data_IF_054114985646
#
_entry.id   IF_054114985646
#
_cell.length_a   1.000
_cell.length_b   1.000
_cell.length_c   1.000
_cell.angle_alpha   90.00
_cell.angle_beta   90.00
_cell.angle_gamma   90.00
#
_symmetry.space_group_name_H-M   'P 1'
#
loop_
_entity.id
_entity.type
_entity.pdbx_description
1 polymer ?
#
# COMPACT_ATOMS: atom_id res chain seq x y z
N UNK A 1 13.79 23.42 -9.57
CA UNK A 1 12.70 24.04 -9.90
C UNK A 1 12.07 23.29 -8.49
N UNK A 2 10.96 24.33 -8.01
CA UNK A 2 9.93 23.83 -7.29
C UNK A 2 9.11 22.67 -7.30
N UNK A 3 8.91 21.61 -7.19
CA UNK A 3 7.82 20.77 -7.22
C UNK A 3 6.77 21.07 -6.67
N UNK A 4 5.26 20.99 -7.14
CA UNK A 4 3.95 21.01 -6.45
C UNK A 4 3.34 19.95 -6.43
N UNK A 5 2.63 19.78 -5.03
CA UNK A 5 1.82 18.67 -5.07
C UNK A 5 0.55 18.07 -5.54
N UNK A 6 0.24 19.28 -6.22
CA UNK A 6 -1.12 19.15 -7.49
C UNK A 6 -0.52 18.63 -9.29
N UNK A 7 0.62 18.62 -9.16
CA UNK A 7 1.10 18.25 -10.66
C UNK A 7 0.81 16.16 -10.74
N UNK A 8 0.14 15.54 -8.69
CA UNK A 8 -0.14 14.38 -9.09
C UNK A 8 -1.64 13.61 -8.82
N UNK A 9 -1.91 15.15 -9.43
CA UNK A 9 -3.36 15.03 -9.87
C UNK A 9 -3.18 14.35 -11.36
N UNK A 10 -2.70 15.35 -12.09
CA UNK A 10 -2.72 14.16 -13.50
C UNK A 10 -2.10 12.88 -13.09
N UNK A 11 -1.47 11.76 -12.63
CA UNK A 11 -1.01 10.81 -12.47
C UNK A 11 -2.18 9.84 -12.53
N UNK A 12 -1.83 9.30 -13.91
CA UNK A 12 -2.93 7.87 -14.48
C UNK A 12 -2.86 6.75 -13.86
N UNK A 13 -1.83 6.43 -13.80
CA UNK A 13 -1.44 4.73 -13.05
C UNK A 13 0.10 4.60 -12.28
N UNK A 14 0.08 4.09 -11.49
CA UNK A 14 1.38 3.38 -10.54
C UNK A 14 2.01 2.42 -11.72
N UNK A 15 3.10 2.55 -11.70
CA UNK A 15 3.61 1.33 -12.85
C UNK A 15 3.85 0.18 -11.86
N UNK A 16 3.58 -0.87 -12.03
CA UNK A 16 3.92 -2.37 -11.85
C UNK A 16 5.30 -2.97 -12.22
N UNK A 17 5.86 -3.75 -11.35
CA UNK A 17 6.94 -4.28 -12.00
C UNK A 17 6.20 -5.70 -12.88
N UNK A 18 7.48 -5.96 -14.06
CA UNK A 18 7.07 -7.04 -14.95
C UNK A 18 6.83 -8.41 -14.24
N UNK A 19 7.34 -9.22 -13.42
CA UNK A 19 7.32 -10.28 -12.76
C UNK A 19 5.35 -10.53 -12.74
N UNK A 20 4.77 -9.47 -12.06
CA UNK A 20 3.91 -9.74 -11.65
C UNK A 20 2.71 -9.49 -12.25
N UNK A 21 2.68 -8.24 -13.74
CA UNK A 21 1.88 -8.23 -14.87
C UNK A 21 1.85 -9.71 -15.70
N UNK A 22 3.27 -10.72 -15.91
CA UNK A 22 3.70 -11.37 -16.37
C UNK A 22 2.79 -12.52 -15.62
N UNK A 23 3.16 -12.59 -14.24
CA UNK A 23 2.09 -13.86 -13.26
C UNK A 23 -0.02 -13.97 -13.96
N UNK A 24 -0.13 -12.44 -14.20
CA UNK A 24 -1.56 -11.99 -14.34
C UNK A 24 -2.22 -12.58 -15.67
N UNK A 25 -0.57 -12.26 -16.90
CA UNK A 25 -0.91 -12.81 -18.09
C UNK A 25 -0.75 -14.40 -18.18
N UNK A 26 0.18 -15.08 -17.71
CA UNK A 26 0.22 -16.76 -16.86
C UNK A 26 -1.19 -17.21 -17.18
N UNK A 27 -1.40 -16.74 -15.61
CA UNK A 27 -3.00 -17.02 -15.26
C UNK A 27 -3.91 -16.62 -16.43
N UNK A 28 -4.02 -16.31 -17.21
CA UNK A 28 -5.30 -15.94 -18.08
C UNK A 28 -5.08 -16.40 -18.91
N UNK A 29 -3.88 -17.16 -19.26
CA UNK A 29 -3.66 -17.98 -20.80
C UNK A 29 -4.20 -19.34 -20.64
N UNK A 30 -4.52 -20.01 -19.55
CA UNK A 30 -4.85 -21.24 -19.18
C UNK A 30 -6.24 -21.45 -18.64
N UNK A 31 -6.44 -21.50 -19.93
CA UNK A 31 -8.02 -21.92 -20.62
C UNK A 31 -8.65 -22.93 -19.40
N UNK A 32 -9.36 -22.76 -18.60
CA UNK A 32 -10.43 -23.58 -17.99
C UNK A 32 -10.87 -23.71 -16.56
N UNK A 33 -10.36 -23.10 -15.78
CA UNK A 33 -10.58 -22.89 -14.17
C UNK A 33 -11.09 -21.33 -13.79
N UNK A 34 -12.31 -20.78 -13.42
CA UNK A 34 -12.62 -19.83 -12.13
C UNK A 34 -11.49 -18.50 -11.73
N UNK A 35 -11.74 -17.16 -12.63
CA UNK A 35 -12.01 -15.99 -12.59
C UNK A 35 -11.47 -16.00 -10.92
N UNK A 36 -11.80 -16.26 -9.80
CA UNK A 36 -10.87 -15.98 -8.42
C UNK A 36 -9.58 -16.28 -8.61
N UNK A 37 -8.98 -16.76 -9.13
CA UNK A 37 -7.05 -16.53 -9.42
C UNK A 37 -7.01 -15.30 -9.53
N UNK A 38 -7.56 -14.25 -10.75
CA UNK A 38 -6.98 -13.15 -10.99
C UNK A 38 -6.98 -12.11 -9.52
N UNK A 39 -8.11 -12.26 -8.61
CA UNK A 39 -7.81 -11.46 -7.11
C UNK A 39 -6.82 -11.64 -6.36
N UNK A 40 -6.56 -12.91 -6.36
CA UNK A 40 -5.21 -13.71 -5.59
C UNK A 40 -4.16 -13.75 -5.96
N UNK A 41 -3.85 -13.29 -7.51
CA UNK A 41 -2.62 -12.98 -8.12
C UNK A 41 -2.21 -11.70 -8.11
N UNK A 42 -3.49 -10.73 -7.88
CA UNK A 42 -3.06 -9.05 -7.82
C UNK A 42 -3.04 -8.27 -6.38
N UNK A 43 -3.83 -9.19 -5.33
CA UNK A 43 -3.68 -8.75 -4.17
C UNK A 43 -2.35 -8.02 -3.56
N UNK A 44 -1.20 -8.91 -3.76
CA UNK A 44 -0.03 -8.40 -3.23
C UNK A 44 0.61 -7.16 -4.62
N UNK A 45 -0.14 -6.74 -5.40
CA UNK A 45 0.58 -5.71 -6.07
C UNK A 45 -0.10 -4.77 -5.75
N UNK A 46 0.83 -3.37 -4.97
CA UNK A 46 -0.11 -2.14 -4.65
C UNK A 46 -0.30 -1.29 -6.02
N UNK A 47 0.30 -1.40 -7.25
CA UNK A 47 0.16 -0.34 -8.66
C UNK A 47 -1.58 -0.75 -9.02
N UNK A 48 -1.49 -2.50 -8.85
CA UNK A 48 -2.46 -3.07 -9.79
C UNK A 48 -3.78 -3.06 -8.65
N UNK A 49 -3.23 -3.10 -7.37
CA UNK A 49 -4.83 -2.94 -6.79
C UNK A 49 -5.36 -1.60 -6.38
N UNK A 50 -4.55 -0.36 -6.52
CA UNK A 50 -4.81 1.03 -6.64
C UNK A 50 -5.24 0.88 -8.68
N UNK A 51 -4.99 0.56 -9.61
CA UNK A 51 -5.62 1.09 -10.74
C UNK A 51 -6.51 0.39 -10.80
N UNK A 52 -7.30 -1.54 -10.16
CA UNK A 52 -8.49 -1.43 -10.03
C UNK A 52 -9.64 -0.71 -8.83
N UNK A 53 -8.85 -0.11 -8.05
CA UNK A 53 -9.83 0.54 -7.06
C UNK A 53 -10.10 1.97 -8.08
N UNK A 54 -9.28 2.33 -8.57
CA UNK A 54 -9.59 3.28 -9.02
C UNK A 54 -10.66 3.27 -10.44
N UNK A 55 -10.48 2.33 -11.06
CA UNK A 55 -11.78 2.13 -12.12
C UNK A 55 -13.05 1.77 -11.27
N UNK A 56 -13.10 1.00 -10.41
CA UNK A 56 -14.09 0.54 -9.39
C UNK A 56 -14.81 2.25 -8.92
N UNK A 57 -14.30 3.02 -8.70
CA UNK A 57 -14.39 4.26 -8.09
C UNK A 57 -14.80 5.21 -9.07
N UNK A 58 -14.98 4.83 -10.08
CA UNK A 58 -14.66 5.87 -11.39
C UNK A 58 -16.23 6.27 -11.62
N UNK A 59 -16.72 7.26 -11.92
CA UNK A 59 -17.94 7.90 -12.19
C UNK A 59 -18.62 6.33 -13.16
N UNK A 60 -17.74 5.97 -14.03
CA UNK A 60 -17.94 5.05 -15.26
C UNK A 60 -19.36 4.13 -14.24
N UNK A 61 -19.17 3.56 -13.51
CA UNK A 61 -19.54 2.40 -13.16
C UNK A 61 -20.48 2.85 -12.10
N UNK A 62 -21.16 3.70 -11.73
CA UNK A 62 -22.13 5.03 -11.27
C UNK A 62 -22.39 4.56 -9.85
N UNK A 63 -21.35 3.08 -9.07
CA UNK A 63 -22.11 2.61 -8.26
C UNK A 63 -22.01 3.83 -6.38
N UNK A 64 -23.16 3.80 -6.06
CA UNK A 64 -23.54 4.99 -5.00
C UNK A 64 -22.44 5.17 -3.65
N UNK A 65 -21.79 3.64 -3.44
CA UNK A 65 -20.95 4.06 -2.47
C UNK A 65 -19.64 3.76 -3.09
N UNK A 66 -19.00 4.34 -2.25
CA UNK A 66 -17.36 3.86 -2.39
C UNK A 66 -16.97 2.88 -2.17
N UNK A 67 -16.32 2.68 -3.18
CA UNK A 67 -15.56 0.76 -3.05
C UNK A 67 -14.30 0.71 -2.45
N UNK A 68 -14.25 0.09 -0.82
CA UNK A 68 -13.39 0.39 -0.20
C UNK A 68 -12.43 -0.73 -0.15
N UNK A 69 -12.40 -1.90 -0.85
CA UNK A 69 -11.33 -3.46 -0.44
C UNK A 69 -11.62 -3.61 -2.13
N UNK A 70 -10.61 -4.85 -2.50
CA UNK A 70 -10.35 -5.52 -3.74
C UNK A 70 -11.38 -6.60 -3.97
N UNK A 71 -11.43 -6.56 -3.00
CA UNK A 71 -13.33 -7.69 -2.81
C UNK A 71 -14.32 -6.99 -3.36
N UNK A 72 -14.37 -6.28 -3.01
CA UNK A 72 -16.00 -5.21 -3.77
C UNK A 72 -15.53 -4.80 -5.06
N UNK A 73 -14.31 -4.38 -5.69
CA UNK A 73 -14.07 -4.15 -6.64
C UNK A 73 -14.01 -5.09 -7.66
N UNK A 74 -13.96 -6.47 -7.36
CA UNK A 74 -14.26 -8.28 -8.00
C UNK A 74 -15.35 -8.35 -7.89
N UNK A 75 -16.60 -8.23 -7.13
CA UNK A 75 -17.39 -8.29 -6.89
C UNK A 75 -18.04 -7.45 -8.25
N UNK A 76 -17.61 -5.98 -7.69
CA UNK A 76 -18.63 -4.84 -8.89
C UNK A 76 -18.38 -4.89 -10.58
N UNK A 77 -16.38 -5.32 -10.65
CA UNK A 77 -15.76 -5.25 -11.89
C UNK A 77 -16.22 -6.65 -12.44
N UNK A 78 -16.04 -7.64 -11.90
CA UNK A 78 -15.41 -8.98 -12.21
C UNK A 78 -14.19 -9.13 -12.98
N UNK A 79 -14.07 -10.46 -13.09
CA UNK A 79 -12.33 -10.68 -13.41
C UNK A 79 -11.48 -10.36 -14.69
N UNK A 80 -12.75 -10.07 -15.66
CA UNK A 80 -12.53 -10.23 -17.30
C UNK A 80 -12.18 -8.46 -16.96
N UNK A 81 -12.87 -7.60 -16.35
CA UNK A 81 -12.28 -6.52 -16.41
C UNK A 81 -11.44 -5.80 -15.72
N UNK A 82 -11.15 -6.88 -14.66
CA UNK A 82 -10.00 -6.69 -13.55
C UNK A 82 -9.19 -6.55 -14.91
N UNK A 83 -8.81 -7.66 -15.23
CA UNK A 83 -7.72 -8.33 -16.37
C UNK A 83 -7.31 -7.37 -17.35
N UNK A 84 -8.35 -6.41 -18.09
CA UNK A 84 -8.09 -5.69 -18.95
C UNK A 84 -7.76 -4.11 -18.29
N UNK A 85 -7.86 -3.88 -17.07
CA UNK A 85 -7.48 -2.79 -16.32
C UNK A 85 -5.99 -3.34 -15.82
N UNK A 86 -5.78 -4.39 -15.34
CA UNK A 86 -4.31 -4.69 -15.08
C UNK A 86 -2.79 -4.81 -16.56
N UNK A 87 -3.64 -5.29 -17.44
CA UNK A 87 -2.93 -5.73 -18.62
C UNK A 87 -2.87 -3.60 -19.45
N UNK A 88 -3.53 -2.77 -18.86
CA UNK A 88 -3.13 -1.11 -19.14
C UNK A 88 -2.25 -0.53 -17.96
N UNK A 89 -2.01 -1.63 -16.74
CA UNK A 89 -0.72 -0.77 -15.46
C UNK A 89 0.64 -0.60 -16.52
N UNK A 90 1.47 0.14 -16.15
CA UNK A 90 2.56 1.02 -16.86
C UNK A 90 3.50 -0.48 -16.27
N UNK A 91 4.57 -0.39 -16.80
CA UNK A 91 5.41 -1.58 -16.74
C UNK A 91 6.61 -0.52 -15.80
N UNK A 92 7.17 -1.00 -14.46
CA UNK A 92 8.04 -0.01 -13.99
C UNK A 92 9.52 0.12 -14.76
N UNK A 93 10.05 -0.87 -15.28
CA UNK A 93 11.15 -0.96 -15.72
C UNK A 93 11.61 0.45 -17.00
N UNK A 94 10.11 0.82 -17.36
CA UNK A 94 10.14 2.12 -17.95
C UNK A 94 10.61 3.45 -17.45
N UNK A 95 10.00 3.32 -16.10
CA UNK A 95 10.17 4.60 -15.14
C UNK A 95 12.26 4.55 -14.53
N UNK A 96 12.91 3.15 -14.56
CA UNK A 96 14.13 3.20 -14.15
C UNK A 96 15.19 3.13 -14.86
N UNK A 97 14.78 3.20 -16.56
CA UNK A 97 16.12 2.77 -17.68
C UNK A 97 17.37 4.39 -17.61
N UNK A 98 16.84 5.07 -16.51
CA UNK A 98 17.60 6.28 -16.59
C UNK A 98 18.07 6.45 -15.53
N UNK A 99 17.82 5.80 -14.37
CA UNK A 99 18.34 6.35 -13.18
C UNK A 99 19.33 5.43 -12.13
N UNK A 100 20.54 6.01 -12.72
CA UNK A 100 21.95 5.58 -11.77
C UNK A 100 21.73 6.76 -10.63
N UNK A 101 21.29 6.36 -9.19
CA UNK A 101 21.37 7.08 -8.21
C UNK A 101 22.33 5.58 -6.85
N UNK A 102 23.01 6.75 -6.34
CA UNK A 102 24.17 6.26 -4.89
C UNK A 102 22.70 5.62 -3.57
N UNK A 103 21.48 5.76 -3.91
CA UNK A 103 20.58 5.98 -2.92
C UNK A 103 19.40 5.62 -3.61
N UNK A 104 19.83 4.24 -4.76
CA UNK A 104 18.36 3.65 -5.32
C UNK A 104 17.11 2.99 -4.00
N UNK A 105 16.06 3.27 -4.33
CA UNK A 105 15.06 2.40 -3.76
C UNK A 105 15.13 0.82 -4.15
N UNK A 106 14.89 0.08 -3.19
CA UNK A 106 14.67 -1.18 -3.64
C UNK A 106 13.01 -2.04 -3.75
N UNK A 107 12.23 -1.87 -5.16
CA UNK A 107 11.24 -2.13 -5.68
C UNK A 107 11.10 -3.29 -5.09
N UNK A 108 11.63 -4.39 -5.08
CA UNK A 108 11.41 -5.54 -4.59
C UNK A 108 10.95 -5.47 -2.98
N UNK A 109 12.00 -5.24 -2.44
CA UNK A 109 11.66 -4.51 -0.96
C UNK A 109 10.19 -3.64 -0.31
N UNK A 110 10.34 -2.80 -1.42
CA UNK A 110 9.04 -2.11 -0.97
C UNK A 110 7.64 -2.99 -1.20
N UNK A 111 7.52 -3.69 -2.38
CA UNK A 111 6.59 -4.66 -2.64
C UNK A 111 6.59 -5.26 -1.35
N UNK A 112 7.05 -6.36 -1.17
CA UNK A 112 7.60 -7.00 -0.06
C UNK A 112 6.74 -6.38 1.55
N UNK A 113 6.98 -5.35 1.55
CA UNK A 113 6.78 -4.11 2.46
C UNK A 113 5.67 -3.68 2.36
N UNK A 114 4.66 -3.56 1.23
CA UNK A 114 3.22 -3.51 1.22
C UNK A 114 2.64 -4.88 1.68
N UNK A 115 2.87 -5.83 0.92
CA UNK A 115 2.44 -7.23 1.33
C UNK A 115 2.17 -7.70 2.50
N UNK A 116 3.15 -7.73 3.14
CA UNK A 116 3.03 -8.50 4.44
C UNK A 116 2.19 -6.98 5.54
N UNK A 117 2.46 -6.11 4.90
CA UNK A 117 1.86 -4.81 5.65
C UNK A 117 -0.01 -5.21 5.66
N UNK A 118 -0.36 -5.29 4.44
CA UNK A 118 -1.65 -6.01 3.53
C UNK A 118 -1.80 -7.11 4.70
N UNK A 119 -1.03 -7.90 5.06
CA UNK A 119 -1.70 -9.27 5.36
C UNK A 119 -1.45 -9.31 7.02
N UNK A 120 -0.72 -8.36 7.59
CA UNK A 120 -0.86 -8.51 9.51
C UNK A 120 -1.48 -7.32 9.18
N UNK A 121 -2.16 -6.51 8.52
CA UNK A 121 -3.51 -5.08 8.72
C UNK A 121 -4.72 -6.17 8.54
N UNK A 122 -4.59 -7.07 7.86
CA UNK A 122 -6.09 -7.84 7.57
C UNK A 122 -6.45 -8.70 8.54
N UNK A 123 -5.06 -9.49 8.66
CA UNK A 123 -4.95 -10.78 10.09
C UNK A 123 -5.64 -9.48 11.88
N UNK A 124 -4.95 -8.57 11.69
CA UNK A 124 -5.27 -7.87 12.84
C UNK A 124 -7.14 -7.19 12.83
N UNK A 125 -7.30 -6.28 11.52
CA UNK A 125 -8.70 -6.43 11.35
C UNK A 125 -9.40 -7.16 11.93
N UNK A 126 -9.34 -8.56 11.32
CA UNK A 126 -10.20 -10.13 11.66
C UNK A 126 -10.29 -10.32 13.29
N UNK A 127 -8.95 -10.32 13.80
CA UNK A 127 -8.89 -10.25 14.93
C UNK A 127 -9.22 -9.67 16.14
N UNK A 128 -8.98 -8.20 15.89
CA UNK A 128 -9.37 -7.18 16.89
C UNK A 128 -11.30 -7.24 16.77
N UNK A 129 -11.68 -7.45 15.65
CA UNK A 129 -13.03 -7.20 15.25
C UNK A 129 -13.56 -6.08 14.77
N UNK A 130 -14.91 -5.57 14.83
CA UNK A 130 -15.33 -4.63 14.87
C UNK A 130 -14.98 -3.95 13.55
N UNK A 131 -13.86 -4.38 12.73
CA UNK A 131 -13.53 -3.78 11.05
C UNK A 131 -13.37 -4.96 10.13
N UNK A 132 -13.87 -3.65 8.62
CA UNK A 132 -13.59 -4.95 7.69
C UNK A 132 -12.40 -5.05 7.52
N UNK A 133 -11.91 -7.04 7.49
CA UNK A 133 -10.96 -6.91 7.34
C UNK A 133 -10.05 -6.81 5.93
N UNK A 134 -10.97 -6.82 5.05
CA UNK A 134 -10.43 -6.35 3.76
C UNK A 134 -10.82 -4.97 3.18
N UNK A 135 -10.75 -4.02 3.73
CA UNK A 135 -10.41 -2.69 4.23
C UNK A 135 -9.31 -2.53 4.55
N UNK A 136 -8.90 -3.06 5.77
CA UNK A 136 -7.45 -3.30 6.61
C UNK A 136 -6.39 -3.91 6.13
N UNK A 137 -6.77 -4.86 4.76
CA UNK A 137 -5.60 -5.37 3.96
C UNK A 137 -5.41 -4.43 3.28
N UNK A 138 -6.82 -3.92 2.28
CA UNK A 138 -6.50 -3.62 1.12
C UNK A 138 -5.64 -1.94 1.44
N UNK A 139 -5.97 -0.93 2.92
CA UNK A 139 -5.09 -0.28 3.68
C UNK A 139 -3.49 -0.22 3.26
N UNK A 140 -3.43 -1.68 4.36
CA UNK A 140 -2.23 -1.76 4.37
C UNK A 140 -1.30 -1.49 3.08
N UNK A 141 -2.27 -2.88 2.05
CA UNK A 141 -1.08 -2.67 0.43
C UNK A 141 -0.89 -1.55 0.20
N UNK A 142 -1.77 -0.38 -0.16
CA UNK A 142 -1.83 1.07 -0.50
C UNK A 142 -1.01 2.41 0.05
N UNK A 143 -0.67 1.79 1.72
CA UNK A 143 -0.33 2.87 2.30
C UNK A 143 1.28 3.31 1.83
N UNK A 144 1.88 3.17 1.09
CA UNK A 144 3.05 3.54 0.50
C UNK A 144 2.87 3.63 -1.05
N UNK A 145 1.66 4.13 -1.65
CA UNK A 145 1.38 4.81 -2.98
C UNK A 145 1.95 6.09 -3.01
N UNK A 146 2.49 7.17 -2.38
CA UNK A 146 2.82 8.61 -2.43
C UNK A 146 4.53 7.81 -2.57
N UNK A 147 4.99 7.08 -2.05
CA UNK A 147 6.35 6.55 -1.99
C UNK A 147 6.74 5.97 -3.49
N UNK A 148 6.08 4.99 -4.21
CA UNK A 148 5.71 4.87 -5.43
C UNK A 148 5.51 5.81 -6.48
N UNK A 149 4.95 6.77 -6.26
CA UNK A 149 4.67 7.96 -7.03
C UNK A 149 5.98 8.59 -7.14
N UNK A 150 6.33 8.91 -6.09
CA UNK A 150 7.85 9.59 -5.72
C UNK A 150 8.98 9.03 -6.34
N UNK A 151 9.19 7.94 -6.45
CA UNK A 151 10.71 7.07 -6.44
C UNK A 151 10.01 6.80 -8.38
N UNK A 152 9.00 6.90 -9.00
CA UNK A 152 8.46 6.59 -9.86
C UNK A 152 8.62 7.98 -10.54
N UNK A 153 8.19 9.18 -10.33
CA UNK A 153 8.42 10.44 -11.06
C UNK A 153 8.96 11.31 -10.66
N UNK A 154 9.78 11.62 -9.43
CA UNK A 154 11.26 12.03 -9.13
C UNK A 154 12.14 11.20 -8.59
N UNK A 155 12.57 10.05 -8.94
CA UNK A 155 13.38 9.76 -8.28
C UNK A 155 14.68 10.15 -7.75
N UNK A 156 15.04 10.94 -8.75
CA UNK A 156 16.63 11.68 -8.33
C UNK A 156 16.35 12.38 -6.78
N UNK A 157 15.07 13.44 -6.77
CA UNK A 157 15.04 14.09 -5.68
C UNK A 157 14.55 12.53 -4.64
N UNK A 158 13.92 11.85 -5.07
CA UNK A 158 13.72 10.63 -3.89
C UNK A 158 14.91 9.63 -3.01
N UNK A 159 15.78 9.67 -4.16
CA UNK A 159 17.56 9.70 -3.67
C UNK A 159 17.99 10.33 -2.72
N UNK A 160 17.57 11.50 -3.29
CA UNK A 160 18.20 12.66 -2.16
C UNK A 160 17.17 12.58 -0.68
N UNK A 161 16.58 12.17 -0.91
CA UNK A 161 15.44 12.34 0.14
C UNK A 161 16.11 10.66 1.36
N UNK A 162 16.00 9.81 0.78
CA UNK A 162 16.50 8.45 1.22
C UNK A 162 17.79 8.85 1.40
N UNK A 163 18.62 9.60 0.98
CA UNK A 163 20.32 9.54 1.48
C UNK A 163 20.29 10.85 2.70
N UNK A 164 19.58 11.89 2.47
CA UNK A 164 19.18 12.30 3.34
C UNK A 164 18.78 12.11 4.94
N UNK A 165 17.68 11.24 4.48
CA UNK A 165 17.32 10.01 5.95
C UNK A 165 18.08 9.09 6.69
N UNK A 166 18.65 9.00 5.83
CA UNK A 166 19.78 7.89 6.54
C UNK A 166 21.64 8.33 7.03
N UNK A 167 21.99 9.51 6.21
CA UNK A 167 22.85 10.31 7.17
C UNK A 167 22.16 11.29 7.93
N UNK A 168 21.04 12.15 8.11
CA UNK A 168 20.68 12.44 8.94
C UNK A 168 20.15 11.45 10.35
N UNK A 169 19.63 10.40 10.50
CA UNK A 169 19.12 9.93 11.19
C UNK A 169 17.72 10.11 11.27
N UNK A 170 16.88 10.95 10.33
CA UNK A 170 15.68 11.40 10.66
C UNK A 170 14.54 10.59 9.70
N UNK A 171 13.41 10.12 10.25
CA UNK A 171 11.88 9.41 9.40
C UNK A 171 12.39 10.13 7.96
N UNK A 172 11.91 9.26 7.21
CA UNK A 172 11.58 10.05 5.65
C UNK A 172 10.75 10.59 5.24
N UNK A 173 9.54 10.57 6.04
CA UNK A 173 8.73 11.90 5.77
C UNK A 173 9.15 13.72 6.06
N UNK A 174 10.25 13.57 7.26
CA UNK A 174 10.78 14.60 7.44
C UNK A 174 12.03 15.42 6.52
N UNK A 175 12.28 13.56 6.07
CA UNK A 175 13.62 14.09 4.78
C UNK A 175 13.35 14.18 3.02
N UNK A 176 11.81 14.13 3.08
CA UNK A 176 10.96 14.18 1.70
C UNK A 176 10.43 15.72 2.31
N UNK A 177 10.18 15.99 2.98
CA UNK A 177 9.46 17.40 2.70
C UNK A 177 11.22 18.30 3.19
N UNK A 178 12.42 18.28 3.66
CA UNK A 178 13.50 18.64 3.53
C UNK A 178 14.22 18.98 2.05
N UNK A 179 13.46 17.67 1.24
CA UNK A 179 14.01 17.93 0.05
C UNK A 179 12.65 18.34 -1.37
N UNK A 180 11.36 18.26 -0.70
CA UNK A 180 10.14 18.65 -1.73
C UNK A 180 9.67 19.36 -1.41
N UNK A 181 9.37 19.98 -0.07
CA UNK A 181 8.52 20.68 0.62
C UNK A 181 6.84 19.69 1.25
N UNK A 182 7.28 18.80 0.82
CA UNK A 182 5.73 17.98 1.13
C UNK A 182 6.65 16.53 1.27
N UNK A 183 5.36 15.61 1.88
CA UNK A 183 5.75 14.13 1.85
C UNK A 183 4.89 13.16 1.45
N UNK A 184 5.45 11.99 1.32
CA UNK A 184 4.70 10.37 0.18
C UNK A 184 3.22 10.93 1.10
N UNK A 185 3.24 10.87 2.07
CA UNK A 185 1.61 10.90 2.42
C UNK A 185 1.25 11.83 1.81
N UNK A 186 1.18 13.16 1.96
CA UNK A 186 0.71 13.93 1.53
C UNK A 186 0.43 13.96 -0.31
N UNK A 187 0.86 13.16 -0.33
CA UNK A 187 0.93 12.77 -2.03
C UNK A 187 0.08 11.58 -2.49
N UNK A 188 0.10 10.65 -1.70
CA UNK A 188 -0.72 9.50 -0.82
C UNK A 188 -2.10 10.29 -1.34
N UNK A 189 -2.64 11.10 -0.50
CA UNK A 189 -3.72 11.98 -0.68
C UNK A 189 -4.14 12.48 -1.35
N UNK A 190 -2.98 13.00 -2.35
CA UNK A 190 -3.97 13.65 -4.07
C UNK A 190 -3.84 12.68 -4.53
N UNK A 191 -3.56 11.32 -4.97
CA UNK A 191 -3.35 10.51 -5.79
C UNK A 191 -5.01 9.90 -5.46
N UNK A 192 -4.98 9.92 -4.04
CA UNK A 192 -6.61 8.88 -3.77
C UNK A 192 -7.72 9.82 -3.78
N UNK A 193 -7.49 11.16 -3.94
CA UNK A 193 -8.44 12.15 -4.20
C UNK A 193 -9.00 12.40 -5.09
N UNK A 194 -8.29 12.31 -6.44
CA UNK A 194 -7.81 11.89 -7.54
C UNK A 194 -8.32 10.87 -8.35
N UNK A 195 -8.31 9.95 -7.90
CA UNK A 195 -8.99 8.92 -8.33
C UNK A 195 -10.13 8.21 -7.04
N UNK A 196 -10.60 9.52 -6.56
CA UNK A 196 -11.99 9.14 -5.93
C UNK A 196 -11.88 7.98 -5.12
N UNK A 197 -11.38 8.21 -4.55
CA UNK A 197 -11.30 6.75 -3.42
C UNK A 197 -12.43 7.58 -2.09
N UNK A 198 -13.21 6.42 -1.21
CA UNK A 198 -13.33 6.93 0.08
C UNK A 198 -12.49 7.82 1.03
N UNK A 199 -13.19 8.84 1.90
CA UNK A 199 -12.34 10.07 2.32
C UNK A 199 -11.72 9.27 3.99
N UNK A 200 -12.44 7.58 4.02
CA UNK A 200 -11.56 6.74 5.10
C UNK A 200 -10.80 6.34 4.55
N UNK A 201 -10.18 5.94 3.44
CA UNK A 201 -8.69 6.24 3.06
C UNK A 201 -7.85 7.16 2.78
N UNK A 202 -8.24 8.54 1.89
CA UNK A 202 -7.45 9.29 2.56
C UNK A 202 -7.19 9.83 4.12
N UNK A 203 -8.13 9.87 4.75
CA UNK A 203 -7.96 10.20 6.31
C UNK A 203 -6.87 8.94 7.15
N UNK A 204 -6.42 7.66 6.01
CA UNK A 204 -5.07 6.95 6.83
C UNK A 204 -3.55 8.17 6.40
N UNK A 205 -3.88 8.74 5.84
CA UNK A 205 -2.71 9.53 5.54
C UNK A 205 -2.59 10.93 6.22
N UNK A 206 -3.40 11.12 7.08
CA UNK A 206 -3.63 12.83 7.79
C UNK A 206 -2.84 12.39 8.82
N UNK A 207 -1.93 13.00 8.92
CA UNK A 207 -1.29 13.13 10.66
C UNK A 207 -1.65 14.55 11.23
N UNK A 208 -2.60 15.02 10.38
CA UNK A 208 -3.57 16.11 11.04
C UNK A 208 -4.58 16.08 12.12
N UNK A 209 -5.02 15.15 12.56
CA UNK A 209 -6.38 14.80 12.20
C UNK A 209 -5.96 13.74 13.59
N UNK A 210 -6.40 14.09 14.83
CA UNK A 210 -6.15 13.63 16.49
C UNK A 210 -6.89 12.11 15.98
N UNK A 211 -6.29 10.98 16.12
CA UNK A 211 -6.74 10.02 15.86
C UNK A 211 -8.02 9.32 16.94
N UNK A 212 -9.11 9.48 16.22
CA UNK A 212 -10.52 9.31 16.97
C UNK A 212 -11.10 7.63 17.40
N UNK A 213 -10.90 7.54 18.45
CA UNK A 213 -11.07 5.88 18.76
C UNK A 213 -12.59 5.86 18.96
N UNK A 214 -13.49 6.52 18.25
CA UNK A 214 -15.34 6.04 17.74
C UNK A 214 -15.08 6.02 16.34
N UNK A 215 -14.33 6.62 15.36
CA UNK A 215 -13.82 6.33 14.19
C UNK A 215 -13.40 5.42 13.56
N UNK A 216 -14.39 4.45 12.50
CA UNK A 216 -13.59 3.12 11.70
C UNK A 216 -12.56 3.60 11.16
N UNK A 217 -12.28 4.59 10.36
CA UNK A 217 -11.14 5.12 9.42
C UNK A 217 -10.03 5.42 10.38
N UNK A 218 -9.85 6.08 11.37
CA UNK A 218 -8.81 5.86 11.93
C UNK A 218 -8.65 4.48 12.89
N UNK A 219 -9.18 3.64 13.56
CA UNK A 219 -8.58 2.67 13.26
C UNK A 219 -8.10 1.66 12.92
N UNK A 220 -8.83 2.02 11.01
CA UNK A 220 -8.00 1.39 10.16
C UNK A 220 -6.54 1.90 10.22
N UNK A 221 -6.35 3.27 10.39
CA UNK A 221 -5.14 4.20 10.21
C UNK A 221 -3.67 3.34 11.72
N UNK A 222 -4.75 3.20 12.42
CA UNK A 222 -4.14 2.80 13.43
C UNK A 222 -3.72 1.14 13.59
N UNK A 223 -4.72 -0.22 12.97
CA UNK A 223 -3.98 -1.08 12.48
C UNK A 223 -3.23 -1.28 11.27
N UNK A 224 -3.10 -0.29 10.08
CA UNK A 224 -2.13 -0.10 9.62
C UNK A 224 -0.93 0.18 9.93
N UNK A 225 -0.76 0.84 11.20
CA UNK A 225 0.46 1.66 11.74
C UNK A 225 0.59 0.07 12.55
N UNK A 226 0.23 -0.21 13.74
CA UNK A 226 0.33 -1.60 13.96
C UNK A 226 1.21 -2.32 13.08
N UNK A 227 0.69 -2.37 11.81
CA UNK A 227 0.95 -3.87 11.13
C UNK A 227 2.41 -3.25 10.71
N UNK A 228 2.77 -2.05 10.60
CA UNK A 228 3.75 -1.82 10.32
C UNK A 228 5.02 -2.03 11.06
N UNK A 229 4.74 -1.78 12.44
CA UNK A 229 5.68 -1.47 13.87
C UNK A 229 5.86 -3.16 14.23
N UNK A 230 5.14 -4.19 14.05
CA UNK A 230 4.87 -5.29 14.08
C UNK A 230 5.95 -6.32 12.56
N UNK A 231 5.55 -5.64 11.46
CA UNK A 231 7.03 -6.30 10.36
C UNK A 231 7.87 -5.67 10.80
N UNK A 232 8.42 -4.83 11.49
CA UNK A 232 10.00 -4.39 11.75
C UNK A 232 10.44 -5.29 12.98
N UNK A 233 9.34 -5.40 13.76
CA UNK A 233 9.89 -5.80 15.16
C UNK A 233 10.34 -7.84 14.39
N UNK A 234 9.50 -8.14 14.19
CA UNK A 234 9.42 -9.55 13.67
C UNK A 234 10.16 -9.69 12.28
N UNK A 235 10.85 -8.46 12.09
CA UNK A 235 11.98 -8.47 10.83
C UNK A 235 11.75 -9.42 9.59
N UNK A 236 10.13 -9.48 9.09
CA UNK A 236 9.65 -9.89 8.26
C UNK A 236 10.19 -9.34 6.37
N UNK A 237 10.17 -8.06 6.86
CA UNK A 237 10.92 -7.74 5.38
C UNK A 237 11.81 -6.53 6.06
N UNK A 238 12.14 -5.91 5.02
CA UNK A 238 12.74 -4.54 4.67
C UNK A 238 11.91 -3.41 4.88
N UNK A 239 12.49 -2.58 4.33
CA UNK A 239 11.97 -1.14 4.45
C UNK A 239 12.22 -1.05 5.85
N UNK A 240 13.36 -1.11 6.36
CA UNK A 240 14.24 -0.75 7.45
C UNK A 240 14.94 0.64 7.30
N UNK A 241 14.36 1.16 6.18
CA UNK A 241 14.96 2.40 5.98
C UNK A 241 14.79 3.96 6.55
N UNK A 242 13.83 3.37 7.61
CA UNK A 242 13.02 4.40 8.32
C UNK A 242 12.77 4.46 9.44
N UNK A 243 13.42 5.05 10.19
CA UNK A 243 13.03 5.30 11.83
C UNK A 243 11.53 5.92 11.58
N UNK A 244 10.81 5.03 11.87
CA UNK A 244 8.98 5.42 11.75
C UNK A 244 8.86 5.82 13.69
N UNK A 245 8.71 6.88 13.98
CA UNK A 245 8.26 7.54 15.53
C UNK A 245 6.70 7.25 15.82
N UNK A 246 6.31 6.06 15.27
CA UNK A 246 4.68 5.12 15.87
C UNK A 246 5.29 4.97 16.98
N UNK A 247 4.17 5.43 17.99
CA UNK A 247 3.88 4.95 19.20
C UNK A 247 3.09 4.11 19.29
N UNK A 248 3.79 2.89 19.73
CA UNK A 248 3.11 1.25 19.25
C UNK A 248 2.07 1.64 20.86
N UNK A 249 2.16 2.34 21.77
CA UNK A 249 1.75 1.89 23.17
C UNK A 249 -0.10 2.97 22.86
N UNK A 250 0.33 3.77 22.02
CA UNK A 250 -1.13 5.11 21.07
C UNK A 250 -1.78 3.59 20.90
N UNK A 251 -1.51 3.36 19.61
CA UNK A 251 -1.66 2.55 18.60
C UNK A 251 -2.42 1.12 19.57
N UNK A 252 -1.99 0.58 20.19
CA UNK A 252 -2.54 -0.25 21.35
C UNK A 252 -3.60 0.16 21.77
N UNK A 253 -3.29 1.27 22.30
CA UNK A 253 -4.92 2.04 23.28
C UNK A 253 -5.72 2.65 22.24
N UNK A 254 -5.40 2.94 21.12
CA UNK A 254 -7.04 3.29 19.83
C UNK A 254 -7.32 2.37 19.52
N UNK A 255 -6.77 0.85 19.83
CA UNK A 255 -7.02 -0.78 19.15
C UNK A 255 -8.04 -1.13 19.79
N UNK A 256 -7.82 -0.67 21.99
CA UNK A 256 -8.19 -1.54 23.01
C UNK A 256 -7.92 -2.84 22.52
N UNK A 257 -6.54 -2.73 22.11
CA UNK A 257 -6.04 -4.29 22.25
C UNK A 257 -5.01 -3.70 23.26
N UNK A 258 -4.25 -5.21 24.13
CA UNK A 258 -2.97 -5.49 24.86
C UNK A 258 -1.57 -5.80 24.16
N UNK A 259 -0.53 -5.75 24.44
CA UNK A 259 0.50 -6.26 24.02
C UNK A 259 0.43 -8.16 24.62
N UNK A 260 -0.07 -8.44 25.53
CA UNK A 260 -0.83 -10.09 25.16
C UNK A 260 -1.33 -9.87 24.42
N UNK A 261 -2.66 -9.94 23.57
CA UNK A 261 -3.30 -9.93 22.71
C UNK A 261 -2.16 -10.30 21.68
N UNK A 262 -1.36 -9.09 21.29
CA UNK A 262 -0.37 -9.25 20.21
C UNK A 262 0.72 -10.57 20.33
N UNK A 263 1.11 -11.03 21.49
CA UNK A 263 1.79 -12.37 21.88
C UNK A 263 0.89 -13.12 21.34
N UNK A 264 -0.57 -13.63 21.62
CA UNK A 264 -1.29 -14.69 21.57
C UNK A 264 -1.43 -14.82 19.90
N UNK A 265 -1.48 -13.67 19.46
CA UNK A 265 -1.89 -13.57 17.96
C UNK A 265 -0.70 -14.00 17.15
N UNK A 266 0.43 -13.69 17.43
CA UNK A 266 1.97 -13.32 16.73
C UNK A 266 1.95 -15.19 15.82
N UNK A 267 1.75 -16.22 16.20
CA UNK A 267 1.85 -17.37 15.51
C UNK A 267 1.32 -16.99 14.37
N UNK A 268 -0.18 -16.72 14.44
CA UNK A 268 -1.29 -16.92 13.02
C UNK A 268 -0.82 -15.89 12.17
N UNK A 269 -0.40 -14.30 12.54
CA UNK A 269 -0.52 -12.97 12.44
C UNK A 269 0.73 -13.36 10.81
N UNK A 270 2.02 -14.37 11.58
CA UNK A 270 3.45 -14.62 11.09
C UNK A 270 3.40 -15.36 10.02
N UNK A 271 1.90 -16.54 10.38
CA UNK A 271 1.73 -17.24 8.55
C UNK A 271 1.04 -16.22 7.45
N UNK A 272 0.14 -15.47 7.92
CA UNK A 272 -0.96 -14.29 7.10
C UNK A 272 0.49 -13.85 6.49
N UNK A 273 1.53 -13.22 6.63
CA UNK A 273 2.62 -12.75 6.10
C UNK A 273 3.59 -13.63 5.55
N UNK A 274 3.80 -14.96 5.97
CA UNK A 274 4.20 -16.08 5.40
C UNK A 274 3.71 -16.23 3.94
N UNK A 275 2.30 -16.16 3.86
CA UNK A 275 2.01 -15.99 2.58
C UNK A 275 2.36 -15.28 1.62
N UNK A 276 2.40 -14.05 1.83
CA UNK A 276 2.34 -13.37 1.46
C UNK A 276 3.59 -13.07 0.92
N UNK A 277 4.93 -13.12 1.71
CA UNK A 277 6.10 -13.08 1.25
C UNK A 277 6.25 -14.49 0.03
N UNK A 278 5.65 -15.71 0.39
CA UNK A 278 5.56 -16.62 -0.28
C UNK A 278 5.23 -16.41 -1.77
N UNK A 279 3.55 -15.65 -1.63
CA UNK A 279 3.51 -15.44 -3.54
C UNK A 279 4.23 -14.52 -3.88
N UNK A 280 4.67 -13.57 -3.44
CA UNK A 280 5.86 -12.35 -3.93
C UNK A 280 6.96 -12.98 -4.23
N UNK A 281 7.55 -14.17 -3.78
CA UNK A 281 8.48 -14.61 -4.40
C UNK A 281 8.58 -15.57 -5.16
N UNK A 282 6.85 -16.05 -5.78
CA UNK A 282 6.95 -17.11 -6.97
C UNK A 282 6.78 -18.21 -6.67
N UNK A 283 6.74 -18.40 -5.29
CA UNK A 283 6.92 -19.94 -4.45
C UNK A 283 5.91 -21.13 -3.82
N UNK A 284 5.05 -20.80 -5.24
CA UNK A 284 3.45 -21.41 -4.77
C UNK A 284 3.21 -22.59 -5.79
#
# INVERSE_FOLDING_TARGET
>A
MTISLDVFHSVKNLPSPPEHINNVLVASGSTSSMDYNIVEIIQYDPSMALSVLKVANSPVYGYPAQISSLQQAAGLLGPGAIKNIILRTPILEKYLAEQESEFALDYEELWMHCGVTASLAGGLGRLIGGLESDVCFTAGLIHDAGVIALSVYYPREMSEAIGKSRNEKINLLNAEKKVFGFDSSQVSMELMTAWNFPESFINLFRSDIPIDEADPSSKTGAVVGLAKLLSREWSLHGCSHVPDDLDGGKLLHVLGITPQNISHWEPELKKYAGFATGTLKGNN
#
